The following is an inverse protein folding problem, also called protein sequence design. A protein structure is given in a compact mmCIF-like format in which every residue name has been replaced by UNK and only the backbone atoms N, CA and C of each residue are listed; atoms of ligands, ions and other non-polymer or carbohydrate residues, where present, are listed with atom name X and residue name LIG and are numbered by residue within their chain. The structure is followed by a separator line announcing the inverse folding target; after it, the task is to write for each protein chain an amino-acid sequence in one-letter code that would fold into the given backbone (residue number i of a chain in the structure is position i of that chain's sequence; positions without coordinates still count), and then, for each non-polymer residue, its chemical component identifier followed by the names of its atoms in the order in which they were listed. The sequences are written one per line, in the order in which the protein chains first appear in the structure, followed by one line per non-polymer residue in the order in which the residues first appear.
data_IF_917924998192
#
_entry.id   IF_917924998192
#
_cell.length_a   1.000
_cell.length_b   1.000
_cell.length_c   1.000
_cell.angle_alpha   90.00
_cell.angle_beta   90.00
_cell.angle_gamma   90.00
#
_symmetry.space_group_name_H-M   'P 1'
#
loop_
_entity.id
_entity.type
_entity.pdbx_description
1 polymer ?
#
# COMPACT_ATOMS: atom_id res chain seq x y z
N UNK A 1 41.80 -19.10 -18.94
CA UNK A 1 40.50 -19.97 -19.75
C UNK A 1 39.21 -18.93 -19.30
N UNK A 2 38.81 -18.86 -20.45
CA UNK A 2 37.24 -17.83 -20.28
C UNK A 2 36.03 -19.03 -19.36
N UNK A 3 35.67 -18.15 -18.50
CA UNK A 3 34.43 -18.68 -18.03
C UNK A 3 32.96 -18.69 -19.34
N UNK A 4 32.20 -19.66 -18.94
CA UNK A 4 30.96 -19.64 -19.37
C UNK A 4 30.01 -19.75 -18.01
N UNK A 5 28.36 -19.32 -18.61
CA UNK A 5 27.86 -19.05 -17.75
C UNK A 5 26.24 -19.64 -18.12
N UNK A 6 25.69 -20.35 -17.19
CA UNK A 6 24.38 -20.82 -17.49
C UNK A 6 23.62 -19.90 -17.69
N UNK A 7 22.65 -20.27 -18.64
CA UNK A 7 21.54 -19.43 -18.52
C UNK A 7 20.32 -19.96 -18.33
N UNK A 8 19.77 -19.61 -17.26
CA UNK A 8 18.33 -20.41 -16.87
C UNK A 8 16.98 -19.71 -17.18
N UNK A 9 17.00 -18.83 -17.99
CA UNK A 9 16.22 -17.63 -18.51
C UNK A 9 16.00 -17.96 -19.92
N UNK A 10 17.05 -18.30 -20.74
CA UNK A 10 17.29 -18.74 -22.14
C UNK A 10 17.26 -17.11 -22.49
N UNK A 11 17.04 -16.02 -21.90
CA UNK A 11 16.97 -14.45 -22.36
C UNK A 11 18.09 -13.99 -23.51
N UNK A 12 19.48 -14.63 -23.32
CA UNK A 12 20.77 -14.52 -23.95
C UNK A 12 20.54 -14.69 -25.23
N UNK A 13 19.80 -16.26 -25.63
CA UNK A 13 19.82 -16.45 -26.91
C UNK A 13 18.78 -15.84 -27.45
N UNK A 14 17.30 -16.08 -26.99
CA UNK A 14 15.72 -16.05 -27.31
C UNK A 14 15.27 -14.93 -27.53
N UNK A 15 16.00 -13.52 -26.78
CA UNK A 15 15.76 -12.17 -27.07
C UNK A 15 16.58 -11.26 -28.41
N UNK A 16 15.89 -10.54 -28.49
CA UNK A 16 16.00 -9.58 -29.47
C UNK A 16 15.93 -7.81 -28.59
N UNK A 17 15.52 -7.77 -27.42
CA UNK A 17 15.47 -6.20 -26.77
C UNK A 17 16.65 -6.29 -25.60
N UNK A 18 18.05 -7.47 -25.41
CA UNK A 18 18.94 -6.93 -24.83
C UNK A 18 19.59 -7.58 -25.91
N UNK A 19 21.11 -6.66 -25.24
CA UNK A 19 22.40 -7.43 -26.32
C UNK A 19 22.99 -7.93 -25.22
N UNK A 20 23.45 -8.96 -25.93
CA UNK A 20 24.45 -10.16 -25.07
C UNK A 20 25.96 -9.22 -24.90
N UNK A 21 26.45 -8.01 -25.69
CA UNK A 21 27.50 -8.01 -24.66
C UNK A 21 27.00 -6.79 -23.35
N UNK A 22 25.92 -5.94 -23.36
CA UNK A 22 25.21 -5.70 -22.32
C UNK A 22 25.34 -6.53 -20.79
N UNK A 23 24.69 -7.64 -21.36
CA UNK A 23 24.20 -8.79 -20.30
C UNK A 23 26.09 -9.11 -19.93
N UNK A 24 26.61 -9.40 -20.37
CA UNK A 24 28.11 -9.79 -20.13
C UNK A 24 28.92 -8.89 -19.23
N UNK A 25 28.74 -7.27 -19.85
CA UNK A 25 29.07 -6.25 -18.72
C UNK A 25 28.97 -6.12 -17.56
N UNK A 26 27.10 -6.28 -17.50
CA UNK A 26 26.44 -6.53 -15.87
C UNK A 26 26.76 -7.41 -14.94
N UNK A 27 27.21 -8.70 -15.79
CA UNK A 27 27.93 -9.76 -14.91
C UNK A 27 28.93 -9.45 -14.56
N UNK A 28 30.11 -9.03 -15.11
CA UNK A 28 31.31 -8.88 -15.16
C UNK A 28 31.48 -7.96 -13.71
N UNK A 29 30.60 -6.55 -14.13
CA UNK A 29 30.90 -5.54 -12.86
C UNK A 29 30.03 -5.99 -11.84
N UNK A 30 29.18 -6.94 -11.60
CA UNK A 30 28.14 -7.67 -10.66
C UNK A 30 29.88 -8.22 -9.73
N UNK A 31 29.95 -8.97 -10.31
CA UNK A 31 31.22 -10.48 -9.73
C UNK A 31 32.63 -9.42 -10.02
N UNK A 32 32.81 -8.02 -9.99
CA UNK A 32 33.82 -7.07 -10.34
C UNK A 32 35.25 -7.56 -9.29
N UNK A 33 34.77 -7.83 -7.82
CA UNK A 33 36.01 -8.54 -6.95
C UNK A 33 36.12 -10.19 -7.39
N UNK A 34 35.72 -10.80 -8.07
CA UNK A 34 36.44 -12.27 -8.92
C UNK A 34 37.39 -12.27 -9.55
N UNK A 35 38.05 -11.05 -10.16
CA UNK A 35 38.74 -11.29 -11.60
C UNK A 35 38.23 -12.19 -12.61
N UNK A 36 36.80 -12.29 -12.95
CA UNK A 36 36.35 -13.48 -13.84
C UNK A 36 36.33 -12.84 -15.33
N UNK A 37 36.78 -13.41 -16.25
CA UNK A 37 37.40 -13.25 -17.53
C UNK A 37 36.17 -14.02 -18.04
N UNK A 38 35.37 -13.68 -18.92
CA UNK A 38 34.32 -14.19 -19.21
C UNK A 38 34.81 -14.58 -21.10
N UNK A 39 33.86 -15.73 -21.34
CA UNK A 39 33.94 -15.75 -23.44
C UNK A 39 33.64 -14.21 -24.12
N UNK A 40 33.52 -13.91 -25.38
CA UNK A 40 32.85 -13.26 -26.29
C UNK A 40 31.70 -13.65 -26.37
N UNK A 41 30.95 -14.63 -26.14
CA UNK A 41 29.55 -15.31 -26.54
C UNK A 41 29.46 -16.37 -24.85
N UNK A 42 29.66 -15.91 -23.55
CA UNK A 42 29.89 -16.80 -22.21
C UNK A 42 28.36 -17.30 -21.82
N UNK A 43 27.31 -17.36 -22.44
CA UNK A 43 26.02 -17.71 -22.20
C UNK A 43 25.81 -19.26 -23.04
N UNK A 44 25.32 -20.25 -21.84
CA UNK A 44 25.39 -21.84 -22.99
C UNK A 44 23.65 -21.70 -21.86
N UNK A 45 22.99 -22.48 -22.77
CA UNK A 45 21.40 -23.50 -22.25
C UNK A 45 21.92 -23.69 -20.72
N UNK A 46 20.78 -23.83 -20.04
CA UNK A 46 20.45 -24.64 -18.84
C UNK A 46 21.07 -26.35 -19.15
N UNK A 47 21.45 -26.27 -18.42
CA UNK A 47 22.59 -28.37 -18.50
C UNK A 47 22.58 -28.57 -17.31
N UNK A 48 21.28 -29.53 -17.19
CA UNK A 48 21.33 -30.19 -15.66
C UNK A 48 23.07 -30.56 -15.30
N UNK A 49 24.19 -30.99 -16.08
CA UNK A 49 25.20 -31.89 -15.77
C UNK A 49 25.84 -30.38 -15.49
N UNK A 50 25.68 -29.63 -16.18
CA UNK A 50 26.72 -28.92 -15.97
C UNK A 50 26.24 -27.75 -14.85
N UNK A 51 25.30 -27.89 -14.04
CA UNK A 51 24.30 -27.02 -12.53
C UNK A 51 25.34 -27.29 -11.56
N UNK A 52 25.85 -28.86 -11.42
CA UNK A 52 26.73 -29.41 -10.02
C UNK A 52 28.47 -28.79 -10.45
N UNK A 53 28.78 -28.03 -11.57
CA UNK A 53 30.19 -28.28 -11.79
C UNK A 53 30.56 -26.82 -10.78
N UNK A 54 29.52 -25.98 -10.27
CA UNK A 54 30.26 -24.56 -9.62
C UNK A 54 30.01 -23.65 -10.90
N UNK A 55 29.44 -23.53 -12.28
CA UNK A 55 29.76 -22.53 -12.98
C UNK A 55 28.72 -21.52 -12.36
N UNK A 56 29.36 -20.12 -12.48
CA UNK A 56 27.80 -18.69 -12.95
C UNK A 56 27.01 -19.38 -13.10
N UNK A 57 25.92 -18.73 -12.76
CA UNK A 57 24.12 -19.15 -12.90
C UNK A 57 23.39 -17.38 -13.72
N UNK A 58 23.06 -17.14 -14.20
CA UNK A 58 22.27 -15.85 -14.96
C UNK A 58 21.01 -16.48 -14.56
N UNK A 59 20.28 -16.09 -13.77
CA UNK A 59 18.85 -16.15 -13.31
C UNK A 59 17.55 -15.35 -13.43
N UNK A 60 16.22 -15.26 -12.88
CA UNK A 60 15.22 -14.59 -13.29
C UNK A 60 15.68 -13.23 -12.52
N UNK A 61 16.40 -13.65 -11.10
CA UNK A 61 16.76 -12.17 -10.30
C UNK A 61 17.71 -11.71 -11.35
N UNK A 62 18.80 -11.96 -11.43
CA UNK A 62 19.73 -11.40 -11.88
C UNK A 62 19.34 -10.31 -13.21
N UNK A 63 18.16 -11.22 -14.04
CA UNK A 63 17.72 -10.00 -14.70
C UNK A 63 16.90 -9.29 -14.49
N UNK A 64 15.83 -8.89 -13.31
CA UNK A 64 15.53 -8.49 -12.53
C UNK A 64 16.30 -7.03 -12.16
N UNK A 65 17.52 -7.53 -11.43
CA UNK A 65 18.64 -6.04 -11.50
C UNK A 65 19.48 -5.63 -12.19
N UNK A 66 19.30 -6.58 -13.14
CA UNK A 66 19.86 -6.04 -14.64
C UNK A 66 19.12 -4.85 -14.97
N UNK A 67 18.03 -5.03 -15.00
CA UNK A 67 16.51 -4.09 -15.68
C UNK A 67 16.47 -2.94 -14.92
N UNK A 68 16.75 -2.95 -13.86
CA UNK A 68 17.03 -1.50 -12.90
C UNK A 68 17.77 -1.24 -12.65
N UNK A 69 19.34 -1.80 -13.59
CA UNK A 69 20.38 -0.86 -13.58
C UNK A 69 20.26 0.50 -14.81
N UNK A 70 21.36 1.41 -14.04
CA UNK A 70 20.96 2.53 -15.01
C UNK A 70 22.08 2.42 -16.17
N UNK A 71 23.06 1.26 -15.85
CA UNK A 71 23.86 0.45 -17.70
C UNK A 71 22.71 0.58 -18.55
N UNK A 72 21.10 -0.26 -18.03
CA UNK A 72 20.55 -0.74 -18.85
C UNK A 72 19.40 -0.19 -19.62
N UNK A 73 19.29 0.84 -18.55
CA UNK A 73 18.49 2.29 -19.03
C UNK A 73 19.13 3.26 -19.72
N UNK A 74 20.28 3.61 -19.46
CA UNK A 74 21.15 3.94 -20.92
C UNK A 74 21.04 3.36 -22.54
N UNK A 75 20.70 2.09 -22.70
CA UNK A 75 20.89 1.90 -23.53
C UNK A 75 19.42 1.16 -24.20
N UNK A 76 18.17 0.93 -23.43
CA UNK A 76 17.19 -0.07 -23.66
C UNK A 76 16.12 1.83 -24.10
N UNK A 77 15.66 1.42 -25.44
CA UNK A 77 14.85 2.72 -25.94
C UNK A 77 13.40 1.78 -26.34
N UNK A 78 12.72 2.70 -26.60
CA UNK A 78 11.63 2.35 -26.47
C UNK A 78 11.10 1.30 -27.44
N UNK A 79 11.96 1.11 -28.97
CA UNK A 79 11.43 0.34 -29.60
C UNK A 79 12.29 -1.13 -29.21
N UNK A 80 12.70 -1.27 -28.50
CA UNK A 80 14.05 -2.40 -27.17
C UNK A 80 12.50 -2.68 -26.41
N UNK A 81 11.99 -1.97 -25.88
CA UNK A 81 10.98 -1.93 -24.88
C UNK A 81 9.85 -2.48 -25.33
N UNK A 82 9.42 -2.57 -26.67
CA UNK A 82 8.22 -2.78 -27.69
C UNK A 82 8.40 -4.74 -27.88
N UNK A 83 9.69 -4.70 -28.34
CA UNK A 83 10.53 -6.17 -28.30
C UNK A 83 10.43 -7.12 -27.62
N UNK A 84 10.23 -6.37 -25.98
CA UNK A 84 10.48 -7.04 -24.65
C UNK A 84 9.39 -7.43 -24.19
N UNK A 85 8.28 -6.47 -24.31
CA UNK A 85 6.34 -6.72 -24.27
C UNK A 85 6.19 -7.82 -25.12
N UNK A 86 6.48 -7.69 -26.42
CA UNK A 86 6.33 -8.85 -27.47
C UNK A 86 6.92 -10.54 -27.10
N UNK A 87 8.06 -10.07 -26.69
CA UNK A 87 8.74 -11.29 -26.27
C UNK A 87 8.03 -12.36 -25.24
N UNK A 88 7.74 -11.13 -23.82
CA UNK A 88 6.91 -11.57 -23.02
C UNK A 88 5.48 -12.32 -23.33
N UNK A 89 4.87 -11.42 -23.87
CA UNK A 89 3.40 -12.09 -24.08
C UNK A 89 3.72 -13.39 -25.15
N UNK A 90 4.35 -13.35 -25.86
CA UNK A 90 4.40 -14.71 -26.79
C UNK A 90 5.09 -16.10 -25.66
N UNK A 91 5.71 -16.06 -24.78
CA UNK A 91 6.19 -16.91 -23.16
C UNK A 91 4.60 -17.17 -22.47
N UNK A 92 4.24 -16.10 -22.46
CA UNK A 92 2.92 -15.72 -21.19
C UNK A 92 1.59 -15.63 -21.27
N UNK A 93 1.45 -15.36 -22.81
CA UNK A 93 0.21 -15.52 -23.26
C UNK A 93 -1.12 -16.29 -22.84
N UNK A 94 -0.80 -17.71 -21.87
CA UNK A 94 -1.52 -18.16 -21.63
C UNK A 94 -1.42 -18.58 -19.73
N UNK A 95 -0.46 -17.87 -19.40
CA UNK A 95 -0.24 -18.12 -17.99
C UNK A 95 1.01 -16.91 -17.57
N UNK A 96 0.32 -16.42 -15.94
CA UNK A 96 0.92 -15.29 -15.29
C UNK A 96 2.78 -15.93 -15.27
N UNK A 97 3.07 -16.93 -15.17
CA UNK A 97 4.61 -17.62 -15.31
C UNK A 97 4.97 -18.06 -16.64
N UNK A 98 6.45 -17.71 -16.55
CA UNK A 98 7.05 -17.70 -17.68
C UNK A 98 7.05 -19.55 -17.88
N UNK A 99 7.45 -19.41 -18.82
CA UNK A 99 7.16 -20.63 -19.77
C UNK A 99 8.53 -21.67 -19.12
N UNK A 100 8.25 -22.52 -18.62
CA UNK A 100 9.40 -23.44 -17.85
C UNK A 100 10.53 -22.38 -16.82
N UNK A 101 9.42 -21.83 -15.95
CA UNK A 101 10.07 -20.89 -14.68
C UNK A 101 9.05 -20.78 -13.49
N UNK A 102 9.23 -20.99 -12.62
CA UNK A 102 8.57 -20.51 -11.55
C UNK A 102 8.04 -19.20 -11.15
N UNK A 103 8.98 -18.24 -11.92
CA UNK A 103 9.21 -16.61 -11.74
C UNK A 103 7.67 -16.38 -12.30
N UNK A 104 6.89 -15.27 -11.47
CA UNK A 104 5.94 -14.38 -12.27
C UNK A 104 5.81 -13.49 -13.03
N UNK A 105 5.44 -13.34 -14.02
CA UNK A 105 6.11 -11.72 -15.30
C UNK A 105 5.43 -10.59 -14.70
N UNK A 106 4.52 -10.76 -13.41
CA UNK A 106 4.32 -9.42 -12.43
C UNK A 106 5.40 -9.06 -11.76
N UNK A 107 6.46 -9.93 -11.10
CA UNK A 107 7.25 -9.23 -10.54
C UNK A 107 8.44 -8.46 -11.24
N UNK A 108 8.10 -8.47 -13.18
CA UNK A 108 9.45 -8.31 -13.36
C UNK A 108 9.44 -6.58 -13.89
N UNK A 109 10.46 -6.27 -14.00
CA UNK A 109 10.50 -4.60 -14.83
C UNK A 109 10.69 -4.93 -16.07
N UNK A 110 9.23 -4.42 -17.11
CA UNK A 110 9.19 -4.66 -18.37
C UNK A 110 8.27 -3.63 -19.26
N UNK A 111 7.90 -2.61 -18.17
CA UNK A 111 6.93 -2.02 -19.21
C UNK A 111 7.77 -0.18 -18.86
N UNK A 112 7.74 0.34 -19.65
CA UNK A 112 8.46 1.55 -19.59
C UNK A 112 7.30 2.61 -19.64
N UNK A 113 7.31 3.38 -17.95
CA UNK A 113 6.83 4.50 -18.09
C UNK A 113 7.20 5.69 -18.82
N UNK A 114 6.43 6.74 -18.46
CA UNK A 114 6.62 8.52 -18.55
C UNK A 114 7.94 9.04 -18.78
N UNK A 115 8.56 8.13 -18.02
CA UNK A 115 9.49 8.76 -17.61
C UNK A 115 10.81 7.89 -18.43
N UNK A 116 10.65 7.47 -19.17
CA UNK A 116 11.65 6.28 -19.50
C UNK A 116 12.44 5.00 -18.93
N UNK A 117 10.88 4.85 -17.20
CA UNK A 117 11.89 3.94 -16.58
C UNK A 117 11.20 2.56 -16.97
N UNK A 118 12.00 1.40 -16.39
CA UNK A 118 11.06 0.11 -16.47
C UNK A 118 10.35 -0.15 -14.84
N UNK A 119 9.02 -0.34 -14.99
CA UNK A 119 8.29 -0.73 -13.81
C UNK A 119 7.68 -2.04 -13.91
N UNK A 120 7.58 -2.58 -12.90
CA UNK A 120 6.33 -3.81 -12.79
C UNK A 120 4.72 -3.51 -13.17
N UNK A 121 4.32 -4.46 -13.59
CA UNK A 121 2.54 -4.23 -14.14
C UNK A 121 1.91 -3.23 -13.05
N UNK A 122 2.01 -4.14 -11.41
CA UNK A 122 0.74 -3.48 -10.96
C UNK A 122 1.39 -2.04 -10.56
N UNK A 123 2.15 -1.61 -10.58
CA UNK A 123 2.32 0.08 -10.41
C UNK A 123 2.76 1.06 -11.67
N UNK A 124 2.06 0.24 -13.07
CA UNK A 124 1.77 0.83 -13.98
C UNK A 124 0.21 1.27 -14.65
N UNK A 125 -0.07 2.53 -14.79
CA UNK A 125 -1.41 2.65 -15.43
C UNK A 125 -1.42 3.22 -17.19
N UNK A 126 -2.43 2.66 -17.55
CA UNK A 126 -3.08 3.37 -18.61
C UNK A 126 -3.50 4.71 -18.52
N UNK A 127 -2.74 5.71 -19.10
CA UNK A 127 -2.91 6.91 -19.52
C UNK A 127 -4.46 7.59 -19.84
N UNK A 128 -5.10 8.14 -19.53
CA UNK A 128 -6.77 8.26 -19.71
C UNK A 128 -6.50 10.01 -20.31
N UNK A 129 -7.52 10.10 -21.47
CA UNK A 129 -7.02 11.69 -21.69
C UNK A 129 -7.91 12.25 -21.26
N UNK A 130 -8.65 12.27 -20.31
CA UNK A 130 -9.21 13.23 -18.84
C UNK A 130 -8.26 13.75 -18.14
N UNK A 131 -7.17 12.76 -18.00
CA UNK A 131 -6.45 13.89 -16.51
C UNK A 131 -5.55 14.70 -17.44
N UNK A 132 -5.76 15.71 -18.19
CA UNK A 132 -4.50 16.26 -19.22
C UNK A 132 -3.41 16.58 -18.07
N UNK A 133 -2.10 16.51 -18.96
CA UNK A 133 -0.82 16.74 -18.27
C UNK A 133 -0.15 17.23 -16.97
N UNK A 134 -1.26 17.24 -16.17
CA UNK A 134 -1.57 17.62 -14.81
C UNK A 134 -0.76 16.69 -13.75
N UNK A 135 0.27 17.09 -13.35
CA UNK A 135 1.09 16.11 -12.22
C UNK A 135 0.36 16.91 -10.93
N UNK A 136 -0.78 16.48 -10.72
CA UNK A 136 -1.44 16.82 -9.36
C UNK A 136 -1.23 16.04 -8.25
N UNK A 137 -0.60 15.96 -7.31
CA UNK A 137 -0.61 15.32 -6.57
C UNK A 137 0.37 14.30 -6.20
N UNK A 138 1.73 14.87 -5.96
CA UNK A 138 2.92 14.15 -5.02
C UNK A 138 3.36 12.80 -4.71
N UNK A 139 2.60 11.54 -5.94
CA UNK A 139 2.75 10.63 -5.73
C UNK A 139 3.28 10.59 -7.32
N UNK A 140 4.73 9.56 -7.36
CA UNK A 140 4.94 9.35 -8.18
C UNK A 140 4.73 7.94 -9.07
N UNK A 141 3.47 8.42 -9.59
CA UNK A 141 2.87 7.91 -10.29
C UNK A 141 3.07 6.89 -11.79
N UNK A 142 3.24 6.03 -12.09
CA UNK A 142 3.45 5.37 -13.19
C UNK A 142 2.98 5.58 -14.47
N UNK A 143 3.14 6.00 -15.54
CA UNK A 143 1.87 6.00 -16.72
C UNK A 143 2.61 5.46 -17.86
N UNK A 144 1.82 4.51 -18.31
CA UNK A 144 2.59 3.56 -19.28
C UNK A 144 3.12 4.88 -20.41
N UNK A 145 4.25 4.65 -20.77
CA UNK A 145 4.80 5.68 -21.83
C UNK A 145 3.89 5.92 -23.25
N UNK A 146 3.46 7.05 -23.38
CA UNK A 146 2.50 7.65 -24.80
C UNK A 146 2.84 6.36 -26.44
N UNK A 147 4.51 6.39 -26.45
CA UNK A 147 4.64 5.73 -27.93
C UNK A 147 4.59 4.58 -27.46
N UNK A 148 4.67 3.58 -26.74
CA UNK A 148 4.14 2.07 -26.16
C UNK A 148 2.58 2.26 -26.35
N UNK A 149 1.65 3.04 -25.39
CA UNK A 149 0.49 3.43 -25.96
C UNK A 149 -0.07 3.15 -27.45
N UNK A 150 0.33 4.41 -27.75
CA UNK A 150 0.22 4.23 -29.36
C UNK A 150 0.45 3.17 -30.08
N UNK A 151 1.59 2.47 -30.02
CA UNK A 151 1.75 0.95 -30.48
C UNK A 151 0.79 -0.16 -30.20
N UNK A 152 0.30 -0.20 -28.81
CA UNK A 152 -0.70 -0.78 -28.11
C UNK A 152 -1.95 -0.26 -28.77
N UNK A 153 -2.42 0.23 -29.48
CA UNK A 153 -3.83 1.08 -29.78
C UNK A 153 -4.20 0.10 -31.26
N UNK A 154 -2.61 -0.01 -31.91
CA UNK A 154 -2.91 -0.28 -33.23
C UNK A 154 -3.21 -1.47 -33.58
N UNK A 155 -4.16 -1.77 -34.22
CA UNK A 155 -4.99 -3.24 -34.34
C UNK A 155 -4.28 -4.80 -34.10
N UNK A 156 -3.14 -4.49 -34.68
CA UNK A 156 -2.39 -5.91 -34.94
C UNK A 156 -1.71 -6.06 -33.38
N UNK A 157 -1.67 -4.63 -32.20
CA UNK A 157 -1.34 -5.03 -31.04
C UNK A 157 -2.72 -5.19 -29.85
N UNK A 158 -3.39 -5.61 -30.10
CA UNK A 158 -4.90 -5.33 -29.50
C UNK A 158 -4.97 -6.04 -28.39
N UNK A 159 -4.17 -7.37 -28.98
CA UNK A 159 -4.05 -8.97 -27.97
C UNK A 159 -3.13 -8.65 -27.04
N UNK A 160 -2.16 -8.17 -27.24
CA UNK A 160 -1.09 -7.56 -26.02
C UNK A 160 -1.55 -6.64 -24.78
N UNK A 161 -2.62 -5.86 -25.67
CA UNK A 161 -3.38 -4.54 -24.48
C UNK A 161 -4.04 -5.47 -23.76
N UNK A 162 -5.39 -6.56 -24.41
CA UNK A 162 -5.52 -6.69 -23.47
C UNK A 162 -5.64 -7.84 -22.31
N UNK A 163 -3.80 -8.66 -23.24
CA UNK A 163 -3.05 -9.20 -22.11
C UNK A 163 -2.49 -8.93 -20.92
N UNK A 164 -2.20 -6.90 -21.58
CA UNK A 164 -1.43 -6.17 -20.29
C UNK A 164 -2.67 -5.88 -19.37
N UNK A 165 -3.44 -5.92 -19.60
CA UNK A 165 -5.24 -5.26 -18.79
C UNK A 165 -4.93 -6.53 -18.26
N UNK A 166 -5.13 -7.61 -18.42
CA UNK A 166 -5.79 -9.11 -17.86
C UNK A 166 -4.15 -9.09 -16.45
N UNK A 167 -3.07 -8.49 -16.72
CA UNK A 167 -2.01 -8.73 -16.09
C UNK A 167 -2.09 -7.94 -14.56
N UNK A 168 -2.81 -6.76 -15.01
CA UNK A 168 -2.98 -5.58 -13.83
C UNK A 168 -2.78 -4.49 -14.02
N UNK A 169 -2.28 -3.99 -15.63
CA UNK A 169 -2.06 -2.61 -15.86
C UNK A 169 -3.27 -2.30 -15.91
N UNK A 170 -4.09 -1.61 -15.22
CA UNK A 170 -5.65 -0.72 -15.07
C UNK A 170 -5.53 0.47 -15.55
N UNK A 171 -7.11 1.62 -16.21
CA UNK A 171 -6.75 2.84 -16.55
C UNK A 171 -7.10 3.35 -15.39
N UNK A 172 -6.17 4.89 -14.82
CA UNK A 172 -6.36 6.00 -13.60
C UNK A 172 -7.68 6.00 -13.64
N UNK A 173 -8.59 5.35 -12.44
CA UNK A 173 -9.96 5.97 -12.25
C UNK A 173 -9.94 5.98 -10.58
N UNK A 174 -10.58 6.83 -9.97
CA UNK A 174 -10.80 7.31 -8.10
C UNK A 174 -10.49 5.98 -7.45
N UNK A 175 -11.59 4.49 -8.70
CA UNK A 175 -10.97 3.32 -7.85
C UNK A 175 -10.04 2.58 -7.73
N UNK A 176 -9.15 2.59 -8.71
CA UNK A 176 -8.06 1.96 -8.75
C UNK A 176 -7.03 2.57 -7.93
N UNK A 177 -7.02 4.22 -8.46
CA UNK A 177 -5.75 4.83 -7.36
C UNK A 177 -6.42 4.61 -5.74
N UNK A 178 -7.64 4.16 -5.52
CA UNK A 178 -7.74 4.03 -4.00
C UNK A 178 -7.02 2.50 -4.05
N UNK A 179 -7.02 1.41 -4.82
CA UNK A 179 -6.94 0.36 -4.47
C UNK A 179 -5.20 0.13 -4.56
N UNK A 180 -4.56 1.02 -5.39
CA UNK A 180 -3.05 0.85 -6.06
C UNK A 180 -2.55 2.30 -4.84
N UNK A 181 -2.89 2.77 -4.82
CA UNK A 181 -1.79 3.97 -4.11
C UNK A 181 -2.50 4.45 -2.65
N UNK A 182 -3.74 4.95 -2.31
CA UNK A 182 -4.24 4.56 -1.36
C UNK A 182 -3.92 3.61 0.05
N UNK A 183 -4.93 2.59 0.06
CA UNK A 183 -5.15 1.57 0.92
C UNK A 183 -3.40 1.09 0.81
N UNK A 184 -2.71 0.75 0.23
CA UNK A 184 -1.63 -0.04 0.41
C UNK A 184 -0.42 0.96 1.17
N UNK A 185 -0.91 2.71 1.09
CA UNK A 185 0.18 3.52 1.38
C UNK A 185 -0.61 4.25 2.92
N UNK A 186 -1.80 3.66 3.12
CA UNK A 186 -2.83 4.23 4.49
C UNK A 186 -2.01 4.85 5.58
N UNK A 187 -1.10 4.36 6.20
CA UNK A 187 -0.57 4.43 7.25
C UNK A 187 0.63 5.82 7.12
N UNK A 188 0.46 6.32 5.76
CA UNK A 188 1.97 7.55 5.32
C UNK A 188 1.32 8.39 4.62
N UNK A 189 0.01 8.00 4.11
CA UNK A 189 0.03 8.91 2.60
C UNK A 189 -0.85 10.33 3.32
N UNK A 190 -1.99 10.10 4.29
CA UNK A 190 -2.17 11.50 4.76
C UNK A 190 -1.44 12.23 5.70
N UNK A 191 -1.13 13.61 5.38
CA UNK A 191 -0.43 14.50 6.39
C UNK A 191 -1.09 15.52 6.38
N UNK A 192 -0.66 16.89 6.80
CA UNK A 192 -1.87 18.04 6.91
C UNK A 192 -2.29 18.94 5.92
N UNK A 193 -1.63 18.46 4.95
CA UNK A 193 -2.03 19.51 3.87
C UNK A 193 -2.99 18.87 3.16
N UNK A 194 -2.92 17.16 3.01
CA UNK A 194 -3.72 16.76 2.15
C UNK A 194 -5.28 15.86 2.79
N UNK A 195 -5.05 16.00 3.76
CA UNK A 195 -6.01 15.10 4.89
C UNK A 195 -7.51 15.46 4.63
N UNK A 196 -7.80 16.64 4.74
CA UNK A 196 -9.27 17.05 4.57
C UNK A 196 -9.68 16.79 2.98
N UNK A 197 -8.96 17.31 1.90
CA UNK A 197 -9.71 17.56 0.51
C UNK A 197 -9.69 15.25 0.14
N UNK A 198 -8.40 14.78 0.94
CA UNK A 198 -8.65 13.21 0.13
C UNK A 198 -9.61 12.93 0.84
N UNK A 199 -9.76 12.88 2.19
CA UNK A 199 -11.03 12.04 3.13
C UNK A 199 -12.45 12.11 2.46
N UNK A 200 -12.56 13.77 1.86
CA UNK A 200 -14.04 14.39 1.68
C UNK A 200 -14.18 14.16 0.06
N UNK A 201 -12.94 13.73 -0.78
CA UNK A 201 -12.85 12.78 -2.24
C UNK A 201 -13.39 11.13 -2.06
N UNK A 202 -12.94 10.99 -1.19
CA UNK A 202 -13.22 9.52 -0.66
C UNK A 202 -14.70 9.51 -0.40
N UNK A 203 -15.25 10.55 0.92
CA UNK A 203 -16.30 10.61 0.90
C UNK A 203 -17.56 10.85 -0.11
N UNK A 204 -17.04 11.41 -1.18
CA UNK A 204 -18.23 11.69 -2.93
C UNK A 204 -17.82 10.37 -3.32
N UNK A 205 -16.89 9.65 -3.12
CA UNK A 205 -16.95 8.26 -4.41
C UNK A 205 -17.95 7.48 -3.05
N UNK A 206 -17.82 7.44 -1.88
CA UNK A 206 -18.87 6.16 -1.26
C UNK A 206 -20.30 6.42 -1.13
N UNK A 207 -20.61 8.14 -1.45
CA UNK A 207 -22.05 8.86 -1.58
C UNK A 207 -22.13 8.01 -2.96
N UNK A 208 -21.27 8.70 -4.44
CA UNK A 208 -21.54 7.70 -5.43
C UNK A 208 -21.44 6.40 -5.25
N UNK A 209 -21.45 5.25 -3.97
CA UNK A 209 -21.48 3.90 -4.41
C UNK A 209 -20.51 3.39 -4.97
N UNK A 210 -19.23 4.14 -5.11
CA UNK A 210 -18.34 3.55 -6.05
C UNK A 210 -17.51 2.98 -5.35
N UNK A 211 -17.34 3.42 -3.85
CA UNK A 211 -16.68 2.55 -3.15
C UNK A 211 -17.60 1.76 -1.76
N UNK A 212 -17.34 1.03 -1.09
CA UNK A 212 -18.16 0.41 -0.31
C UNK A 212 -17.83 -0.12 0.85
N UNK A 213 -18.32 -0.57 1.98
CA UNK A 213 -17.63 -0.84 3.10
C UNK A 213 -16.58 -2.00 3.24
N UNK A 214 -16.48 -2.56 2.50
CA UNK A 214 -14.90 -3.69 2.25
C UNK A 214 -13.87 -2.79 1.55
N UNK A 215 -13.78 -1.51 1.29
CA UNK A 215 -12.95 -0.75 0.57
C UNK A 215 -12.61 0.20 1.50
N UNK A 216 -13.82 0.52 2.49
CA UNK A 216 -13.18 1.82 3.81
C UNK A 216 -13.09 0.99 4.87
N UNK A 217 -12.88 -0.44 4.97
CA UNK A 217 -12.29 -1.23 6.43
C UNK A 217 -11.34 -1.57 6.08
N UNK A 218 -10.68 -1.33 4.37
CA UNK A 218 -9.08 -1.69 4.43
C UNK A 218 -8.64 -0.01 4.75
N UNK A 219 -9.58 0.82 5.06
CA UNK A 219 -8.24 2.21 5.49
C UNK A 219 -8.63 2.76 6.92
N UNK A 220 -8.72 1.80 7.96
CA UNK A 220 -8.81 1.57 9.26
C UNK A 220 -6.94 2.57 9.45
N UNK A 221 -6.24 1.91 8.97
CA UNK A 221 -4.90 3.10 9.35
C UNK A 221 -4.56 4.09 8.91
N UNK A 222 -5.52 4.96 7.96
CA UNK A 222 -5.56 6.08 7.07
C UNK A 222 -5.74 7.34 7.95
N UNK A 223 -4.95 7.85 8.12
CA UNK A 223 -4.79 9.06 9.42
C UNK A 223 -5.81 10.15 8.93
N UNK A 224 -6.76 10.32 10.19
CA UNK A 224 -7.59 11.50 10.14
C UNK A 224 -7.23 12.69 10.83
N UNK A 225 -7.66 13.63 10.54
CA UNK A 225 -7.78 15.10 11.43
C UNK A 225 -8.27 14.86 12.80
N UNK A 226 -8.10 15.51 13.79
CA UNK A 226 -8.55 15.74 14.93
C UNK A 226 -9.29 16.76 15.80
N UNK A 227 -9.49 17.10 16.28
CA UNK A 227 -10.03 18.06 16.67
C UNK A 227 -9.20 19.01 17.33
N UNK A 228 -8.06 19.14 17.73
CA UNK A 228 -6.84 19.63 17.94
C UNK A 228 -5.53 19.67 17.02
N UNK A 229 -5.87 19.26 15.57
CA UNK A 229 -5.38 19.10 14.39
C UNK A 229 -4.59 18.61 14.09
N UNK A 230 -4.27 17.13 15.05
CA UNK A 230 -3.32 15.77 15.06
C UNK A 230 -4.16 14.77 13.88
N UNK A 231 -3.04 14.11 13.37
CA UNK A 231 -3.22 13.32 12.74
C UNK A 231 -3.40 11.57 13.27
N UNK A 232 -4.23 10.86 13.55
CA UNK A 232 -3.96 10.13 13.88
C UNK A 232 -4.78 8.69 12.93
N UNK A 233 -4.82 7.37 13.21
CA UNK A 233 -5.40 6.36 12.19
C UNK A 233 -6.60 6.55 12.70
N UNK A 234 -7.49 6.28 11.71
CA UNK A 234 -9.09 6.12 11.78
C UNK A 234 -9.73 5.12 12.75
N UNK A 235 -9.14 3.76 13.28
CA UNK A 235 -9.27 2.95 13.93
C UNK A 235 -8.83 3.39 15.43
N UNK A 236 -8.25 4.38 15.58
CA UNK A 236 -7.64 4.96 16.68
C UNK A 236 -8.63 6.22 17.23
N UNK A 237 -9.31 7.01 16.22
CA UNK A 237 -9.98 8.04 16.32
C UNK A 237 -11.63 7.76 17.31
N UNK A 238 -12.42 8.69 17.74
CA UNK A 238 -13.13 8.67 18.44
C UNK A 238 -14.46 9.61 17.76
N UNK A 239 -15.70 9.91 17.53
CA UNK A 239 -16.32 10.85 17.24
C UNK A 239 -16.40 11.73 18.54
N UNK A 240 -16.46 13.70 17.53
CA UNK A 240 -16.12 14.36 18.36
C UNK A 240 -18.00 14.31 18.89
N UNK A 241 -18.17 15.50 19.77
CA UNK A 241 -19.22 15.73 20.02
C UNK A 241 -20.22 16.76 19.02
N UNK A 242 -19.55 17.26 17.99
CA UNK A 242 -20.15 17.57 16.90
C UNK A 242 -20.91 16.24 15.97
N UNK A 243 -20.95 15.27 15.97
CA UNK A 243 -21.11 13.95 15.24
C UNK A 243 -22.42 13.78 15.99
N UNK A 244 -22.79 14.22 17.07
CA UNK A 244 -23.86 13.35 17.90
C UNK A 244 -24.09 12.18 18.21
N UNK A 245 -22.42 12.00 18.68
CA UNK A 245 -22.38 10.63 19.47
C UNK A 245 -23.19 9.93 20.62
N UNK A 246 -24.14 8.97 20.46
CA UNK A 246 -24.61 8.29 21.66
C UNK A 246 -24.03 8.94 22.89
N UNK A 247 -23.06 8.95 23.27
CA UNK A 247 -21.81 8.79 24.12
C UNK A 247 -21.11 10.32 24.01
N UNK A 248 -21.10 11.56 24.47
CA UNK A 248 -20.55 12.81 24.36
C UNK A 248 -19.45 12.28 25.22
N UNK A 249 -18.36 11.95 24.53
CA UNK A 249 -17.08 11.56 25.70
C UNK A 249 -16.31 12.51 25.31
N UNK A 250 -16.24 13.63 24.67
CA UNK A 250 -15.22 14.79 24.42
C UNK A 250 -15.51 15.70 25.42
N UNK A 251 -15.98 15.91 26.23
CA UNK A 251 -15.73 17.16 27.17
C UNK A 251 -15.20 16.22 28.81
N UNK A 252 -15.31 15.03 28.60
CA UNK A 252 -14.47 14.60 29.60
C UNK A 252 -13.11 14.01 29.51
N UNK A 253 -12.72 13.99 28.08
CA UNK A 253 -11.14 13.29 27.71
C UNK A 253 -10.26 13.88 27.02
N UNK A 254 -10.89 15.57 26.61
CA UNK A 254 -10.45 16.45 25.66
C UNK A 254 -9.07 16.79 26.56
N UNK A 255 -8.80 17.09 27.58
CA UNK A 255 -7.67 17.33 28.34
C UNK A 255 -7.03 15.65 28.34
N UNK A 256 -6.79 14.80 27.90
CA UNK A 256 -6.13 13.58 28.15
C UNK A 256 -5.59 13.13 27.12
N UNK A 257 -6.37 13.30 25.73
CA UNK A 257 -5.90 12.84 24.72
C UNK A 257 -6.36 13.02 23.28
N UNK A 258 -5.59 13.74 22.06
CA UNK A 258 -6.19 14.45 21.27
C UNK A 258 -6.63 12.61 19.81
N UNK A 259 -7.85 12.55 20.15
CA UNK A 259 -8.28 11.15 19.71
C UNK A 259 -9.61 11.55 18.74
N UNK A 260 -9.98 12.53 19.21
CA UNK A 260 -11.82 13.05 18.29
C UNK A 260 -11.45 13.55 17.60
N UNK A 261 -12.54 13.07 16.46
CA UNK A 261 -12.58 13.50 14.47
C UNK A 261 -12.60 14.56 14.56
N UNK A 262 -12.19 15.35 14.04
CA UNK A 262 -12.08 17.03 13.51
C UNK A 262 -13.33 17.49 13.42
N UNK A 263 -14.27 18.28 13.74
CA UNK A 263 -15.52 19.15 12.65
C UNK A 263 -15.16 19.88 11.66
N UNK A 264 -14.05 19.92 10.79
CA UNK A 264 -13.39 20.55 10.02
C UNK A 264 -14.28 19.36 8.37
N UNK A 265 -14.31 18.06 8.86
CA UNK A 265 -15.06 17.07 7.64
C UNK A 265 -16.73 17.40 7.36
N UNK A 266 -16.97 18.15 8.39
CA UNK A 266 -18.44 18.69 8.25
C UNK A 266 -18.39 20.17 7.77
N UNK A 267 -17.44 20.89 7.76
CA UNK A 267 -17.83 22.39 7.07
C UNK A 267 -17.68 22.10 5.73
N UNK A 268 -16.82 21.38 4.91
CA UNK A 268 -16.82 21.40 3.57
C UNK A 268 -18.37 21.18 3.19
N UNK A 269 -18.48 22.36 2.65
CA UNK A 269 -20.49 22.58 1.75
C UNK A 269 -20.78 22.04 0.78
N UNK A 270 -19.46 21.57 0.20
CA UNK A 270 -20.01 20.80 -1.48
C UNK A 270 -21.02 20.02 -1.77
N UNK A 271 -21.25 19.01 -0.32
CA UNK A 271 -22.22 18.10 -0.32
C UNK A 271 -23.42 18.27 0.69
N UNK A 272 -23.65 19.10 1.85
CA UNK A 272 -24.36 18.75 2.99
C UNK A 272 -25.65 20.38 2.48
N UNK A 273 -27.02 19.61 2.91
CA UNK A 273 -28.14 19.89 2.76
C UNK A 273 -29.11 19.42 3.88
N UNK A 274 -28.77 18.66 4.96
CA UNK A 274 -29.91 18.43 5.81
C UNK A 274 -29.32 17.54 6.57
N UNK A 275 -29.79 16.97 7.60
CA UNK A 275 -29.37 15.93 8.53
C UNK A 275 -28.85 14.44 8.22
N UNK A 276 -29.96 13.88 6.92
CA UNK A 276 -29.31 13.23 6.18
C UNK A 276 -27.75 12.52 5.76
N UNK A 277 -26.94 14.30 5.76
CA UNK A 277 -26.11 13.66 5.45
C UNK A 277 -24.89 13.68 6.81
N UNK A 278 -25.35 14.28 7.99
CA UNK A 278 -24.61 14.28 9.10
C UNK A 278 -24.41 12.20 9.42
N UNK A 279 -25.83 11.67 9.51
CA UNK A 279 -25.81 10.01 9.42
C UNK A 279 -24.90 9.41 8.13
N UNK A 280 -24.89 10.10 7.20
CA UNK A 280 -24.26 9.40 5.88
C UNK A 280 -22.78 9.46 5.98
N UNK A 281 -22.18 10.62 6.45
CA UNK A 281 -20.92 10.86 7.00
C UNK A 281 -20.52 10.24 8.37
N UNK A 282 -21.32 9.61 9.47
CA UNK A 282 -20.79 9.09 10.34
C UNK A 282 -20.95 7.89 10.26
N UNK A 283 -21.68 7.17 9.26
CA UNK A 283 -21.79 5.91 8.46
C UNK A 283 -20.71 5.52 7.73
N UNK A 284 -20.00 7.02 7.35
CA UNK A 284 -18.49 6.35 6.31
C UNK A 284 -17.78 6.50 7.07
N UNK A 285 -17.12 6.94 8.06
CA UNK A 285 -16.47 7.46 9.04
C UNK A 285 -16.45 6.28 10.10
N UNK A 286 -17.61 5.88 10.41
CA UNK A 286 -18.04 4.30 11.29
C UNK A 286 -17.60 2.99 10.33
N UNK A 287 -17.56 2.96 9.20
CA UNK A 287 -16.86 2.03 7.84
C UNK A 287 -15.02 1.95 7.93
N UNK A 288 -14.73 3.27 8.31
CA UNK A 288 -13.74 3.48 8.18
C UNK A 288 -12.69 2.90 9.69
N UNK A 289 -13.53 2.40 10.88
CA UNK A 289 -13.31 2.65 12.02
C UNK A 289 -13.41 3.20 13.20
N UNK A 290 -13.76 4.51 12.84
CA UNK A 290 -14.18 5.54 14.30
C UNK A 290 -14.75 5.13 14.96
N UNK A 291 -14.75 5.19 16.31
CA UNK A 291 -15.47 4.25 17.14
C UNK A 291 -16.41 5.27 17.89
N UNK A 292 -17.27 4.67 18.21
CA UNK A 292 -18.28 5.31 19.01
C UNK A 292 -18.88 4.66 20.27
N UNK A 293 -18.05 3.65 20.31
CA UNK A 293 -18.71 2.82 21.56
C UNK A 293 -17.44 2.71 22.71
N UNK A 294 -17.44 2.44 23.84
CA UNK A 294 -16.33 2.32 25.11
C UNK A 294 -16.26 0.76 24.60
N UNK A 295 -14.94 -0.21 24.51
CA UNK A 295 -15.05 -1.81 24.81
C UNK A 295 -15.12 -1.46 26.44
N UNK A 296 -15.88 -2.51 27.03
CA UNK A 296 -15.33 -2.62 27.94
C UNK A 296 -14.63 -3.80 28.34
N UNK A 297 -13.18 -3.26 28.90
CA UNK A 297 -12.02 -4.22 29.31
C UNK A 297 -12.56 -5.44 30.14
N UNK A 298 -12.49 -6.28 30.06
CA UNK A 298 -13.14 -7.52 30.64
C UNK A 298 -11.55 -7.98 31.49
N UNK A 299 -10.97 -7.24 32.97
CA UNK A 299 -10.17 -7.82 33.76
C UNK A 299 -10.74 -9.32 34.48
N UNK A 300 -10.30 -10.39 34.04
CA UNK A 300 -10.45 -11.41 34.68
C UNK A 300 -9.42 -12.01 35.60
N UNK A 301 -8.75 -11.02 36.57
CA UNK A 301 -7.80 -10.98 37.45
C UNK A 301 -7.97 -10.26 38.25
N UNK A 302 -7.66 -10.90 39.56
CA UNK A 302 -7.76 -9.90 40.81
C UNK A 302 -6.71 -9.27 40.81
N UNK A 303 -7.35 -7.83 40.68
CA UNK A 303 -6.01 -6.73 40.48
C UNK A 303 -5.77 -6.17 41.74
N UNK A 304 -4.91 -6.29 42.27
CA UNK A 304 -4.04 -5.43 43.95
C UNK A 304 -4.08 -3.83 43.65
N UNK A 305 -4.56 -3.19 44.20
CA UNK A 305 -4.69 -1.78 44.47
C UNK A 305 -3.81 -0.98 43.75
N UNK A 306 -2.15 -1.66 43.88
CA UNK A 306 -1.04 -1.44 43.04
C UNK A 306 -1.23 -1.65 41.86
N UNK A 307 -1.48 -2.60 41.13
CA UNK A 307 -1.35 -2.96 40.03
C UNK A 307 -2.87 -1.91 39.22
N UNK A 308 -3.57 -1.66 39.94
CA UNK A 308 -4.78 -1.25 39.51
C UNK A 308 -4.35 0.75 39.19
N UNK A 309 -3.79 1.02 40.17
CA UNK A 309 -2.99 2.46 39.55
C UNK A 309 -2.26 2.45 38.78
N UNK A 310 -1.26 1.28 38.43
CA UNK A 310 -0.61 1.23 37.41
C UNK A 310 -1.39 1.02 35.93
N UNK A 311 -2.73 0.39 36.37
CA UNK A 311 -2.97 0.30 34.53
C UNK A 311 -3.70 1.65 34.64
N UNK A 312 -4.00 2.62 35.78
CA UNK A 312 -4.32 3.95 35.31
C UNK A 312 -5.53 4.24 36.40
N UNK A 313 -6.23 3.25 37.09
CA UNK A 313 -7.41 3.61 38.21
C UNK A 313 -7.22 4.93 38.75
N UNK A 314 -9.01 5.30 39.26
CA UNK A 314 -8.44 6.56 39.74
C UNK A 314 -8.29 6.19 41.03
N UNK A 315 -7.58 6.90 42.33
CA UNK A 315 -7.27 6.10 43.48
C UNK A 315 -8.76 6.73 44.30
N UNK A 316 -9.27 7.51 43.86
CA UNK A 316 -10.91 7.74 45.20
C UNK A 316 -11.95 6.91 44.61
N UNK A 317 -12.14 6.24 42.93
CA UNK A 317 -13.20 5.49 42.70
C UNK A 317 -12.73 3.86 43.67
N UNK A 318 -11.46 3.44 43.66
CA UNK A 318 -10.70 2.19 44.22
C UNK A 318 -11.13 2.83 45.86
N UNK A 319 -10.92 3.72 45.97
CA UNK A 319 -11.57 3.98 47.81
C UNK A 319 -12.71 4.02 47.93
N UNK A 320 -13.82 4.76 47.26
CA UNK A 320 -15.04 5.19 47.41
C UNK A 320 -15.31 3.34 47.23
N UNK A 321 -15.52 2.73 46.33
CA UNK A 321 -16.13 1.10 46.39
C UNK A 321 -15.17 -0.10 46.59
N UNK A 322 -13.92 0.38 47.45
CA UNK A 322 -13.55 -0.83 48.59
C UNK A 322 -14.82 -1.43 49.35
N UNK A 323 -14.99 -2.87 49.11
CA UNK A 323 -16.07 -3.23 49.93
C UNK A 323 -16.01 -2.73 51.52
N UNK A 324 -14.70 -2.68 52.15
CA UNK A 324 -14.20 -3.28 53.35
C UNK A 324 -13.34 -1.59 53.67
N UNK A 325 -13.22 -0.21 53.03
CA UNK A 325 -12.36 1.11 52.86
C UNK A 325 -10.75 0.94 53.54
N UNK A 326 -10.17 -0.77 53.42
CA UNK A 326 -9.09 -1.00 53.16
C UNK A 326 -8.09 -1.73 51.87
N UNK A 327 -7.39 -0.90 51.81
CA UNK A 327 -6.50 -1.21 50.76
C UNK A 327 -6.13 -2.56 51.13
N UNK A 328 -6.54 -4.21 50.85
CA UNK A 328 -6.12 -5.47 50.91
C UNK A 328 -6.10 -5.62 49.10
N UNK A 329 -5.27 -6.79 48.96
CA UNK A 329 -4.83 -7.23 47.83
C UNK A 329 -6.57 -8.17 46.78
N UNK A 330 -7.47 -8.35 47.62
CA UNK A 330 -8.43 -8.83 47.54
C UNK A 330 -9.74 -8.16 47.35
N UNK A 331 -9.55 -7.20 47.50
CA UNK A 331 -10.87 -6.11 47.55
C UNK A 331 -11.30 -5.88 46.09
N UNK A 332 -11.09 -6.58 45.08
CA UNK A 332 -12.02 -6.24 43.89
C UNK A 332 -12.15 -7.43 43.79
N UNK A 333 -12.23 -8.61 43.79
CA UNK A 333 -11.81 -9.59 43.36
C UNK A 333 -13.67 -9.96 42.88
N UNK A 334 -14.69 -9.05 43.40
CA UNK A 334 -15.86 -8.69 42.73
C UNK A 334 -16.24 -8.37 41.79
N UNK A 335 -15.40 -7.29 41.38
CA UNK A 335 -15.38 -6.63 39.98
C UNK A 335 -15.05 -7.55 38.92
N UNK A 336 -16.30 -8.16 38.05
CA UNK A 336 -15.94 -8.91 37.14
C UNK A 336 -16.11 -8.47 35.94
N UNK A 337 -16.64 -6.90 35.65
CA UNK A 337 -17.18 -5.75 35.05
C UNK A 337 -16.62 -4.68 35.48
N UNK A 338 -15.15 -3.88 35.12
CA UNK A 338 -15.44 -2.65 35.22
C UNK A 338 -15.57 -1.57 33.90
N UNK A 339 -16.46 -1.07 34.49
CA UNK A 339 -17.13 0.18 33.45
C UNK A 339 -15.72 0.77 33.84
N UNK A 340 -15.19 1.48 32.69
CA UNK A 340 -14.46 2.17 32.35
C UNK A 340 -14.05 3.49 33.10
N UNK A 341 -13.01 3.19 33.81
CA UNK A 341 -12.10 3.88 35.16
C UNK A 341 -10.73 4.12 34.75
N UNK A 342 -10.72 4.11 33.35
CA UNK A 342 -8.89 4.18 33.02
C UNK A 342 -8.79 5.70 32.82
N UNK A 343 -9.89 5.80 32.63
CA UNK A 343 -10.11 8.07 32.27
C UNK A 343 -10.70 8.81 33.01
N UNK A 344 -12.10 8.63 33.73
CA UNK A 344 -12.78 9.25 34.53
C UNK A 344 -12.17 9.98 35.58
N UNK A 345 -10.98 10.70 35.42
CA UNK A 345 -10.40 11.71 36.21
C UNK A 345 -11.49 12.49 36.55
N UNK A 346 -11.34 12.68 38.22
CA UNK A 346 -11.76 14.08 38.78
C UNK A 346 -12.04 15.18 38.33
N UNK A 347 -13.19 15.86 38.09
CA UNK A 347 -13.00 17.12 37.54
C UNK A 347 -12.79 17.19 39.14
N UNK A 348 -12.05 18.70 39.52
CA UNK A 348 -12.14 19.99 40.47
C UNK A 348 -13.39 20.89 40.51
#
# INVERSE_FOLDING_TARGET
VHEVIIDKTSISEQSSFIDVHLMRQYIIDKHSKSSISLAEYPFIDDDPNLSHLGIHMFTWNDCIEMFMSDAFHRTHSIERNKQMITYFYSRCSMSEKIVGSTMSITRIPFLMDQNNRLQVIEDTYFPTDTIGDSGGMGCDESFLNKSILNWLNEYQNHQIKQWLRKLGVTERTDLTFLHKTIIPNAAAYINQTNAIDTIMKLFALFQKGTIGKEELRQLNTLKLLTTHGTLIPAERCYFSNSYDPRLPLEEYLKTVEDMFLSPNYLRNTIFCTGKEDLDEKRRFFSFMGVRENLFLIKCDTILATDKALQYGFCSNYLLTYSPNGRRMANAYSGLRTISFLQHTIVVY
#
